data_IF_699909862210
#
_entry.id   IF_699909862210
#
_cell.length_a   1.000
_cell.length_b   1.000
_cell.length_c   1.000
_cell.angle_alpha   90.00
_cell.angle_beta   90.00
_cell.angle_gamma   90.00
#
_symmetry.space_group_name_H-M   'P 1'
#
loop_
_entity.id
_entity.type
_entity.pdbx_description
1 polymer ?
#
# COMPACT_ATOMS: atom_id res chain seq x y z
N UNK A 1 -4.47 -5.21 -14.16
CA UNK A 1 -5.61 -5.27 -12.86
C UNK A 1 -5.93 -4.13 -13.17
N UNK A 2 -7.17 -4.18 -12.70
CA UNK A 2 -7.80 -2.44 -12.77
C UNK A 2 -8.28 -2.21 -11.39
N UNK A 3 -7.77 -1.23 -10.68
CA UNK A 3 -7.75 -0.90 -9.31
C UNK A 3 -8.69 0.18 -9.32
N UNK A 4 -9.92 0.66 -8.79
CA UNK A 4 -10.67 1.52 -9.00
C UNK A 4 -10.61 2.20 -7.23
N UNK A 5 -10.31 1.52 -5.95
CA UNK A 5 -10.51 2.04 -4.76
C UNK A 5 -8.83 1.80 -4.64
N UNK A 6 -7.95 2.50 -4.08
CA UNK A 6 -7.11 2.35 -3.37
C UNK A 6 -6.72 2.81 -1.62
N UNK A 7 -5.99 2.37 -0.48
CA UNK A 7 -6.19 2.84 0.17
C UNK A 7 -4.14 2.93 0.61
N UNK A 8 -3.87 3.98 0.38
CA UNK A 8 -2.68 4.68 1.07
C UNK A 8 -2.65 4.79 2.80
N UNK A 9 -1.51 3.56 3.10
CA UNK A 9 -1.59 4.08 4.73
C UNK A 9 0.35 4.80 4.84
N UNK A 10 0.32 5.86 5.29
CA UNK A 10 1.51 6.76 5.75
C UNK A 10 1.52 7.05 6.25
N UNK A 11 2.52 7.47 7.65
CA UNK A 11 2.39 8.75 8.37
C UNK A 11 2.29 10.25 7.87
N UNK A 12 3.08 10.30 6.54
CA UNK A 12 2.84 11.57 5.71
C UNK A 12 1.99 11.76 4.56
N UNK A 13 1.50 13.25 5.51
CA UNK A 13 0.39 13.45 4.21
C UNK A 13 1.04 13.53 2.79
N UNK A 14 2.54 14.39 2.87
CA UNK A 14 2.98 14.35 1.54
C UNK A 14 3.49 13.52 1.09
N UNK A 15 3.52 12.53 1.76
CA UNK A 15 3.99 10.76 1.23
C UNK A 15 2.96 10.53 0.13
N UNK A 16 1.65 10.63 0.95
CA UNK A 16 0.83 9.95 0.23
C UNK A 16 0.10 10.71 -1.11
N UNK A 17 0.51 12.02 -0.89
CA UNK A 17 0.31 13.04 -1.82
C UNK A 17 0.88 12.78 -2.89
N UNK A 18 2.46 12.36 -2.90
CA UNK A 18 3.47 11.86 -3.95
C UNK A 18 2.77 10.41 -4.63
N UNK A 19 2.42 9.60 -3.82
CA UNK A 19 2.06 8.14 -4.40
C UNK A 19 0.68 8.56 -5.43
N UNK A 20 -0.09 9.26 -5.13
CA UNK A 20 -1.45 9.61 -5.99
C UNK A 20 -1.19 10.35 -7.00
N UNK A 21 -0.01 11.44 -6.79
CA UNK A 21 0.62 11.80 -8.01
C UNK A 21 1.31 11.69 -9.53
N UNK A 22 2.46 10.32 -8.62
CA UNK A 22 3.07 9.24 -9.68
C UNK A 22 1.59 8.35 -10.52
N UNK A 23 0.51 8.12 -9.34
CA UNK A 23 -0.41 7.28 -9.85
C UNK A 23 -0.70 7.96 -11.33
N UNK A 24 -1.34 9.04 -11.11
CA UNK A 24 -1.90 10.29 -12.11
C UNK A 24 -1.09 10.57 -13.39
N UNK A 25 0.21 10.72 -13.09
CA UNK A 25 1.03 10.84 -13.91
C UNK A 25 1.80 9.60 -15.04
N UNK A 26 1.27 8.54 -13.94
CA UNK A 26 1.29 7.23 -14.92
C UNK A 26 -0.01 7.05 -15.78
N UNK A 27 -0.68 7.81 -16.08
CA UNK A 27 -1.68 7.68 -16.97
C UNK A 27 -3.15 6.68 -16.70
N UNK A 28 -3.26 6.57 -14.84
CA UNK A 28 -4.09 5.96 -14.02
C UNK A 28 -5.49 6.43 -13.73
N UNK A 29 -6.16 6.85 -13.93
CA UNK A 29 -7.53 7.98 -13.59
C UNK A 29 -8.42 7.22 -12.97
N UNK A 30 -9.38 8.03 -12.49
CA UNK A 30 -10.69 7.63 -11.74
C UNK A 30 -10.87 6.22 -10.70
N UNK A 31 -9.69 7.18 -9.94
CA UNK A 31 -9.70 5.82 -8.78
C UNK A 31 -9.63 6.74 -7.55
N UNK A 32 -10.67 6.39 -6.93
CA UNK A 32 -11.29 7.09 -5.32
C UNK A 32 -9.94 6.66 -4.32
N UNK A 33 -9.22 7.53 -3.83
CA UNK A 33 -7.94 6.91 -2.49
C UNK A 33 -8.54 6.88 -1.36
N UNK A 34 -8.42 6.22 -0.49
CA UNK A 34 -8.70 6.29 1.11
C UNK A 34 -7.35 6.61 1.71
N UNK A 35 -7.27 7.12 3.06
CA UNK A 35 -5.90 7.26 3.32
C UNK A 35 -5.89 7.74 4.90
N UNK A 36 -4.95 7.01 5.22
CA UNK A 36 -4.63 6.28 6.51
C UNK A 36 -3.27 7.19 7.47
N UNK A 37 -3.17 7.15 8.31
CA UNK A 37 -2.29 7.64 8.80
C UNK A 37 -1.17 6.76 9.64
N UNK A 38 -1.80 5.41 10.38
CA UNK A 38 -1.10 4.38 10.65
C UNK A 38 -2.18 3.20 10.00
N UNK A 39 -1.62 1.97 10.52
CA UNK A 39 -2.33 0.46 10.58
C UNK A 39 -3.66 0.57 11.19
N UNK A 40 -3.68 1.02 12.55
CA UNK A 40 -4.68 1.02 13.06
C UNK A 40 -5.90 2.00 12.27
N UNK A 41 -5.74 2.85 11.99
CA UNK A 41 -6.99 3.78 10.78
C UNK A 41 -6.93 2.97 9.37
N UNK A 42 -6.24 2.41 8.88
CA UNK A 42 -5.96 1.12 8.16
C UNK A 42 -7.32 0.48 8.57
N UNK A 43 -6.82 -0.66 9.43
CA UNK A 43 -7.68 -1.17 9.25
C UNK A 43 -8.71 -0.83 10.10
N UNK A 44 -9.06 -0.06 10.94
CA UNK A 44 -10.62 0.89 11.11
C UNK A 44 -11.13 1.07 9.49
N UNK A 45 -10.96 1.87 8.58
CA UNK A 45 -11.16 2.06 7.07
C UNK A 45 -11.60 0.73 6.61
N UNK A 46 -11.22 -0.30 6.81
CA UNK A 46 -10.97 -1.33 5.84
C UNK A 46 -12.93 -2.57 6.74
N UNK A 47 -12.97 -2.07 8.05
CA UNK A 47 -14.16 -2.48 8.44
C UNK A 47 -15.20 -1.63 7.66
N UNK A 48 -15.09 -0.67 7.17
CA UNK A 48 -16.35 -0.36 6.82
C UNK A 48 -16.10 0.17 5.18
N UNK A 49 -14.89 -0.06 4.59
CA UNK A 49 -14.67 -0.01 3.38
C UNK A 49 -14.13 -1.07 2.76
N UNK A 50 -14.85 -1.27 1.22
CA UNK A 50 -13.84 -2.24 0.74
C UNK A 50 -12.79 -1.44 -0.39
N UNK A 51 -11.48 -2.18 -0.78
CA UNK A 51 -10.43 -1.20 -1.91
C UNK A 51 -10.13 -2.63 -2.35
N UNK A 52 -9.26 -2.18 -3.50
CA UNK A 52 -9.24 -3.00 -4.73
C UNK A 52 -7.19 -3.25 -4.29
N UNK A 53 -7.00 -2.45 -3.70
CA UNK A 53 -5.33 -2.12 -3.12
C UNK A 53 -5.39 -2.07 -2.28
N UNK A 54 -3.91 -1.73 -1.67
CA UNK A 54 -3.34 -1.37 -0.23
C UNK A 54 -1.80 -0.99 -1.06
N UNK A 55 -1.65 0.23 -0.57
CA UNK A 55 -0.19 0.75 -0.67
C UNK A 55 0.10 1.26 0.61
N UNK A 56 1.28 0.55 1.04
CA UNK A 56 1.75 0.84 2.53
C UNK A 56 2.83 1.21 3.36
N UNK A 57 3.04 2.23 3.57
CA UNK A 57 4.73 2.42 3.86
C UNK A 57 4.89 1.16 5.67
N UNK A 58 6.06 0.84 6.02
CA UNK A 58 6.80 -0.02 6.82
C UNK A 58 6.70 0.74 8.15
N UNK A 59 6.77 2.00 8.13
CA UNK A 59 7.39 2.66 9.23
C UNK A 59 6.27 3.51 9.51
N UNK A 60 5.21 3.38 10.58
CA UNK A 60 4.21 3.90 10.80
C UNK A 60 4.21 4.67 12.89
N UNK A 61 3.41 5.68 13.12
CA UNK A 61 3.36 5.33 14.59
C UNK A 61 1.91 4.48 14.75
N UNK A 62 2.03 3.88 16.16
CA UNK A 62 0.78 3.36 16.76
C UNK A 62 0.49 2.31 16.09
N UNK A 63 0.50 1.31 15.11
CA UNK A 63 0.75 0.04 14.67
C UNK A 63 1.38 0.05 12.83
N UNK A 64 2.65 -0.30 13.13
CA UNK A 64 3.24 -0.12 11.71
C UNK A 64 2.73 -1.49 10.47
N UNK A 65 4.07 -1.31 9.77
CA UNK A 65 3.61 -1.80 8.28
C UNK A 65 3.27 -3.17 7.89
N UNK A 66 4.77 -3.75 8.88
CA UNK A 66 4.35 -5.10 9.03
C UNK A 66 3.34 -6.03 10.31
N UNK A 67 3.31 -5.23 11.19
CA UNK A 67 1.93 -5.69 11.72
C UNK A 67 0.54 -5.65 11.16
N UNK A 68 0.44 -4.48 10.72
CA UNK A 68 -0.90 -4.08 9.71
C UNK A 68 -0.76 -5.62 8.49
N UNK A 69 -0.12 -5.44 7.75
CA UNK A 69 0.27 -6.32 6.65
C UNK A 69 0.10 -7.79 7.39
N UNK A 70 0.50 -7.95 8.89
CA UNK A 70 0.30 -9.77 9.26
C UNK A 70 -1.35 -9.56 9.80
N UNK A 71 -1.90 -8.20 10.20
CA UNK A 71 -3.72 -8.50 10.67
C UNK A 71 -3.93 -8.63 9.47
N UNK A 72 -3.71 -7.93 8.41
CA UNK A 72 -4.67 -8.07 7.32
C UNK A 72 -4.78 -9.86 6.65
N UNK A 73 -3.61 -9.96 6.76
CA UNK A 73 -3.61 -11.53 6.02
C UNK A 73 -4.55 -12.68 7.04
N UNK A 74 -4.31 -12.22 8.73
CA UNK A 74 -4.65 -13.45 9.21
C UNK A 74 -6.59 -13.11 9.49
N UNK A 75 -6.96 -12.17 8.07
CA UNK A 75 -8.72 -11.71 8.28
C UNK A 75 -8.63 -12.57 7.24
N UNK A 76 -9.84 -13.36 7.44
CA UNK A 76 -10.66 -13.88 6.10
C UNK A 76 -11.07 -13.23 5.17
N UNK A 77 -11.79 -11.94 5.43
CA UNK A 77 -12.62 -11.20 4.69
C UNK A 77 -11.54 -9.92 3.76
N UNK A 78 -9.97 -9.98 4.49
CA UNK A 78 -9.03 -8.94 4.03
C UNK A 78 -7.77 -9.41 3.78
N UNK A 79 -7.85 -10.98 3.65
CA UNK A 79 -6.09 -11.21 3.38
C UNK A 79 -6.09 -11.55 1.47
N UNK A 80 -7.20 -11.12 1.30
CA UNK A 80 -7.13 -11.64 -0.07
C UNK A 80 -6.38 -10.18 -0.90
N UNK A 81 -7.09 -8.78 -0.07
CA UNK A 81 -6.81 -8.00 -0.83
C UNK A 81 -4.98 -7.90 -1.39
N UNK A 82 -4.55 -7.55 -2.00
CA UNK A 82 -3.50 -6.99 -2.57
C UNK A 82 -2.75 -5.82 -2.22
N UNK A 83 -1.75 -6.26 -1.71
CA UNK A 83 -0.82 -5.39 -0.80
C UNK A 83 0.36 -5.01 -1.70
N UNK A 84 0.72 -3.47 -1.41
CA UNK A 84 2.29 -3.18 -2.20
C UNK A 84 2.74 -1.89 -1.24
N UNK A 85 4.03 -2.54 -0.85
CA UNK A 85 4.92 -1.73 0.03
C UNK A 85 5.43 -0.66 -0.77
N UNK A 86 5.94 0.39 -0.27
CA UNK A 86 6.51 1.72 -0.48
C UNK A 86 7.57 1.79 0.64
N UNK A 87 8.65 1.61 0.48
CA UNK A 87 9.58 1.65 1.97
C UNK A 87 11.44 2.22 1.66
N UNK A 88 11.62 2.94 2.38
CA UNK A 88 12.70 3.77 2.53
C UNK A 88 13.80 2.51 2.72
N UNK A 89 13.87 1.49 3.54
CA UNK A 89 14.42 0.45 3.42
C UNK A 89 14.88 -0.42 2.58
N UNK A 90 16.16 -0.39 2.50
CA UNK A 90 17.12 -1.32 1.09
C UNK A 90 17.42 -2.25 2.21
N UNK A 91 16.48 -3.31 2.09
CA UNK A 91 16.75 -4.93 2.75
C UNK A 91 16.31 -5.85 1.86
N UNK A 92 17.11 -6.73 1.14
CA UNK A 92 17.04 -7.53 0.56
C UNK A 92 16.07 -8.87 1.21
N UNK A 93 16.96 -9.00 2.54
CA UNK A 93 16.18 -10.16 3.54
C UNK A 93 14.26 -9.84 3.91
N UNK A 94 14.25 -8.66 4.16
CA UNK A 94 12.70 -7.79 4.51
C UNK A 94 11.83 -8.29 3.19
N UNK A 95 12.73 -7.79 1.77
CA UNK A 95 11.83 -7.49 1.00
C UNK A 95 11.46 -9.41 0.45
N UNK A 96 12.45 -9.91 0.59
CA UNK A 96 11.57 -11.32 0.28
C UNK A 96 11.26 -11.89 1.26
N UNK A 97 11.09 -12.01 2.67
CA UNK A 97 10.05 -12.15 3.72
C UNK A 97 8.77 -11.36 3.55
N UNK A 98 8.68 -10.10 2.72
CA UNK A 98 7.50 -9.83 2.58
C UNK A 98 6.74 -10.46 1.50
N UNK A 99 7.07 -10.63 0.51
CA UNK A 99 7.09 -11.35 -0.52
C UNK A 99 6.16 -13.01 -0.42
N UNK A 100 7.26 -13.58 0.74
CA UNK A 100 6.44 -14.83 1.26
C UNK A 100 4.97 -14.68 1.86
N UNK A 101 4.91 -13.40 2.67
CA UNK A 101 3.94 -13.11 3.28
C UNK A 101 2.84 -13.00 2.58
N UNK A 102 2.54 -12.32 1.13
CA UNK A 102 2.02 -12.68 0.20
C UNK A 102 1.64 -10.78 -0.33
N UNK A 103 2.83 -10.45 -0.14
CA UNK A 103 2.57 -8.67 -0.55
C UNK A 103 3.25 -8.95 -1.89
N UNK A 104 2.83 -8.37 -3.27
CA UNK A 104 2.56 -8.51 -4.43
C UNK A 104 3.47 -7.38 -4.99
N UNK A 105 4.03 -6.64 -4.63
CA UNK A 105 5.50 -5.60 -4.94
C UNK A 105 5.80 -4.60 -3.90
N UNK A 106 7.02 -4.69 -3.34
CA UNK A 106 8.21 -4.19 -2.56
C UNK A 106 9.16 -2.90 -3.44
N UNK A 107 8.63 -1.71 -3.36
CA UNK A 107 9.20 -0.70 -3.94
C UNK A 107 10.12 0.20 -2.87
N UNK A 108 11.04 0.59 -3.44
CA UNK A 108 12.16 1.66 -2.86
C UNK A 108 11.75 2.99 -2.79
N UNK A 109 11.50 4.19 -2.15
CA UNK A 109 11.87 5.49 -1.69
C UNK A 109 12.78 5.62 -2.66
N UNK A 110 12.62 6.85 -3.75
CA UNK A 110 11.68 7.42 -3.55
C UNK A 110 10.78 6.80 -4.45
N UNK A 111 9.35 7.11 -4.38
CA UNK A 111 8.30 7.04 -5.91
C UNK A 111 8.68 7.34 -6.70
N UNK A 112 8.41 6.95 -8.11
CA UNK A 112 8.21 7.39 -9.03
C UNK A 112 7.35 7.51 -10.13
N UNK A 113 6.41 7.88 -11.05
CA UNK A 113 5.96 7.72 -11.91
C UNK A 113 6.07 6.21 -12.86
N UNK A 114 7.41 6.33 -13.07
CA UNK A 114 7.90 4.66 -13.56
C UNK A 114 7.65 3.44 -12.76
N UNK A 115 7.82 3.74 -11.47
CA UNK A 115 7.70 2.64 -10.69
C UNK A 115 6.12 2.12 -10.39
N UNK A 116 5.19 3.19 -10.92
CA UNK A 116 3.76 2.18 -10.59
C UNK A 116 3.65 1.17 -11.22
N UNK A 117 4.13 0.63 -12.78
CA UNK A 117 3.95 -0.11 -13.86
C UNK A 117 4.95 -1.37 -13.03
N UNK A 118 5.36 -1.22 -11.52
CA UNK A 118 5.73 -2.55 -11.40
C UNK A 118 3.94 -3.59 -10.51
N UNK A 119 3.48 -2.95 -10.05
CA UNK A 119 2.06 -3.19 -9.26
C UNK A 119 0.86 -2.59 -10.25
N UNK A 120 0.77 -1.96 -11.29
CA UNK A 120 -0.34 -1.49 -12.03
C UNK A 120 -0.10 -1.46 -13.35
N UNK A 121 -1.45 -2.26 -14.31
CA UNK A 121 -0.85 -2.24 -15.80
C UNK A 121 -2.61 -2.17 -16.36
N UNK A 122 -2.22 -1.64 -17.47
CA UNK A 122 -3.47 -0.56 -18.33
C UNK A 122 -4.58 -2.00 -19.24
#
# INVERSE_FOLDING_TARGET
MNYKRILITDDSATSRMIVKRCIEMAGFFDIEYLEAEDGLQGLTILDTEKVDLIITDLKMPKMDGKTFIRKLKSNEDKKNIPIVVISSLDNSILEARLKREGVIAVIGKPFSPAKVFEFMEE
#
